data_IF_627883876845
#
_entry.id   IF_627883876845
#
_cell.length_a   1.000
_cell.length_b   1.000
_cell.length_c   1.000
_cell.angle_alpha   90.00
_cell.angle_beta   90.00
_cell.angle_gamma   90.00
#
_symmetry.space_group_name_H-M   'P 1'
#
loop_
_entity.id
_entity.type
_entity.pdbx_description
1 polymer ?
#
# COMPACT_ATOMS: atom_id res chain seq x y z
N UNK A 1 -33.65 -6.05 -26.85
CA UNK A 1 -33.72 -5.33 -25.46
C UNK A 1 -35.26 -4.55 -25.59
N UNK A 2 -35.81 -5.12 -24.12
CA UNK A 2 -37.22 -4.15 -24.13
C UNK A 2 -37.08 -2.81 -24.16
N UNK A 3 -38.27 -2.23 -25.05
CA UNK A 3 -37.47 -0.71 -25.27
C UNK A 3 -38.72 0.34 -24.01
N UNK A 4 -38.66 -0.19 -23.13
CA UNK A 4 -39.42 0.12 -21.67
C UNK A 4 -39.00 -0.47 -20.86
N UNK A 5 -39.35 -0.35 -19.38
CA UNK A 5 -39.26 -0.24 -18.05
C UNK A 5 -40.47 -1.05 -18.24
N UNK A 6 -39.66 -2.45 -17.19
CA UNK A 6 -40.96 -3.22 -16.72
C UNK A 6 -41.77 -2.84 -15.98
N UNK A 7 -42.90 -3.28 -16.05
CA UNK A 7 -44.41 -3.03 -15.22
C UNK A 7 -44.20 -3.07 -14.04
N UNK A 8 -44.84 -2.46 -13.15
CA UNK A 8 -44.86 -2.32 -12.19
C UNK A 8 -45.49 -3.04 -11.23
N UNK A 9 -45.84 -3.74 -10.09
CA UNK A 9 -46.54 -4.98 -9.61
C UNK A 9 -47.33 -4.45 -9.57
N UNK A 10 -48.17 -3.11 -9.43
CA UNK A 10 -49.39 -2.36 -9.34
C UNK A 10 -49.87 -2.54 -10.76
N UNK A 11 -49.00 -2.26 -12.29
CA UNK A 11 -49.89 -2.13 -13.17
C UNK A 11 -49.81 -3.95 -13.67
N UNK A 12 -49.00 -5.06 -13.33
CA UNK A 12 -49.23 -6.46 -12.83
C UNK A 12 -50.60 -6.53 -12.75
N UNK A 13 -50.82 -6.07 -11.29
CA UNK A 13 -52.43 -6.44 -10.49
C UNK A 13 -53.53 -5.65 -11.54
N UNK A 14 -53.10 -4.72 -12.21
CA UNK A 14 -54.19 -4.00 -13.45
C UNK A 14 -54.62 -4.92 -14.07
N UNK A 15 -53.34 -5.66 -15.06
CA UNK A 15 -53.71 -5.87 -16.04
C UNK A 15 -53.97 -7.29 -16.10
N UNK A 16 -53.94 -8.19 -14.60
CA UNK A 16 -54.19 -9.44 -14.37
C UNK A 16 -55.86 -9.60 -13.88
N UNK A 17 -56.18 -8.23 -13.03
CA UNK A 17 -58.16 -8.29 -13.11
C UNK A 17 -58.91 -7.62 -13.79
N UNK A 18 -57.84 -7.20 -14.88
CA UNK A 18 -58.87 -6.84 -15.92
C UNK A 18 -59.05 -8.03 -16.99
N UNK A 19 -58.06 -8.48 -17.32
CA UNK A 19 -57.86 -9.80 -17.80
C UNK A 19 -58.97 -10.73 -17.52
N UNK A 20 -59.09 -11.02 -16.24
CA UNK A 20 -60.13 -11.69 -15.78
C UNK A 20 -61.49 -11.96 -15.56
N UNK A 21 -61.59 -10.57 -15.90
CA UNK A 21 -62.74 -9.93 -16.84
C UNK A 21 -63.22 -9.37 -17.78
N UNK A 22 -62.69 -9.74 -18.44
CA UNK A 22 -62.59 -10.55 -20.09
C UNK A 22 -62.13 -9.72 -21.16
N UNK A 23 -61.51 -8.30 -20.62
CA UNK A 23 -61.36 -7.10 -21.46
C UNK A 23 -60.23 -8.30 -22.31
N UNK A 24 -60.53 -7.02 -23.50
CA UNK A 24 -59.21 -7.58 -24.96
C UNK A 24 -58.07 -6.88 -24.17
N UNK A 25 -56.98 -7.44 -24.64
CA UNK A 25 -55.31 -6.96 -24.84
C UNK A 25 -55.60 -5.40 -24.67
N UNK A 26 -56.05 -4.85 -25.84
CA UNK A 26 -56.09 -3.79 -26.67
C UNK A 26 -56.30 -2.86 -25.78
N UNK A 27 -57.65 -3.39 -24.97
CA UNK A 27 -58.62 -1.77 -24.69
C UNK A 27 -58.04 -2.35 -22.95
N UNK A 28 -57.26 -3.25 -22.49
CA UNK A 28 -55.66 -3.23 -21.18
C UNK A 28 -55.01 -2.23 -21.47
N UNK A 29 -53.96 -2.62 -22.56
CA UNK A 29 -53.15 -1.89 -23.20
C UNK A 29 -53.35 -0.21 -23.15
N UNK A 30 -54.77 0.09 -23.76
CA UNK A 30 -54.99 2.06 -23.46
C UNK A 30 -55.16 1.81 -22.19
N UNK A 31 -56.16 0.96 -21.53
CA UNK A 31 -56.38 1.43 -19.94
C UNK A 31 -55.15 1.94 -19.41
N UNK A 32 -53.88 0.59 -19.30
CA UNK A 32 -52.84 0.84 -18.42
C UNK A 32 -51.27 1.41 -19.03
N UNK A 33 -51.82 2.34 -20.17
CA UNK A 33 -50.81 2.97 -21.19
C UNK A 33 -49.60 2.12 -21.45
N UNK A 34 -49.75 0.79 -21.45
CA UNK A 34 -48.59 0.32 -22.17
C UNK A 34 -48.63 -0.68 -23.04
N UNK A 35 -47.50 -0.96 -23.71
CA UNK A 35 -47.85 -1.86 -25.61
C UNK A 35 -48.33 -3.05 -25.26
N UNK A 36 -49.35 -3.31 -26.16
CA UNK A 36 -50.14 -4.57 -26.70
C UNK A 36 -49.35 -5.97 -26.02
N UNK A 37 -47.90 -6.40 -26.90
CA UNK A 37 -46.88 -7.00 -26.54
C UNK A 37 -46.55 -6.90 -24.90
N UNK A 38 -46.55 -6.29 -23.82
CA UNK A 38 -46.45 -6.00 -22.95
C UNK A 38 -47.27 -6.46 -21.68
N UNK A 39 -48.53 -6.02 -22.34
CA UNK A 39 -50.15 -6.72 -21.67
C UNK A 39 -49.57 -8.14 -21.53
N UNK A 40 -49.95 -8.56 -23.12
CA UNK A 40 -49.31 -10.37 -23.33
C UNK A 40 -48.25 -10.82 -23.00
N UNK A 41 -47.42 -10.14 -22.73
CA UNK A 41 -45.90 -10.78 -21.84
C UNK A 41 -46.55 -11.27 -20.40
N UNK A 42 -47.43 -10.35 -20.08
CA UNK A 42 -47.97 -10.45 -18.21
C UNK A 42 -48.72 -11.46 -17.99
N UNK A 43 -49.75 -11.89 -19.22
CA UNK A 43 -50.43 -12.86 -19.40
C UNK A 43 -50.00 -14.33 -19.02
N UNK A 44 -49.14 -14.29 -20.18
CA UNK A 44 -48.50 -15.33 -20.68
C UNK A 44 -47.60 -15.73 -19.15
N UNK A 45 -46.66 -14.68 -18.63
CA UNK A 45 -46.27 -15.15 -17.05
C UNK A 45 -46.60 -14.69 -16.20
N UNK A 46 -48.51 -15.00 -15.75
CA UNK A 46 -49.01 -14.62 -14.74
C UNK A 46 -48.17 -14.60 -13.66
N UNK A 47 -47.35 -15.04 -13.17
CA UNK A 47 -46.99 -15.77 -11.74
C UNK A 47 -45.20 -15.43 -11.82
N UNK A 48 -44.94 -15.36 -13.24
CA UNK A 48 -43.20 -15.61 -13.13
C UNK A 48 -42.66 -13.65 -14.18
N UNK A 49 -43.82 -12.76 -14.12
CA UNK A 49 -43.17 -11.81 -14.94
C UNK A 49 -42.42 -10.81 -14.04
N UNK A 50 -41.53 -10.75 -14.90
CA UNK A 50 -40.17 -9.98 -14.46
C UNK A 50 -38.62 -10.97 -14.15
N UNK A 51 -38.78 -11.96 -13.85
CA UNK A 51 -38.27 -13.10 -13.37
C UNK A 51 -37.32 -13.47 -14.27
N UNK A 52 -37.34 -13.09 -15.59
CA UNK A 52 -36.48 -13.29 -16.65
C UNK A 52 -35.52 -12.56 -16.91
N UNK A 53 -34.51 -12.35 -15.67
CA UNK A 53 -33.43 -11.64 -15.89
C UNK A 53 -32.43 -11.98 -16.72
N UNK A 54 -31.88 -11.97 -17.32
CA UNK A 54 -30.27 -12.57 -18.15
C UNK A 54 -29.60 -12.26 -16.77
N UNK A 55 -28.99 -13.26 -15.81
CA UNK A 55 -28.17 -13.02 -14.67
C UNK A 55 -27.21 -12.71 -15.60
N UNK A 56 -26.08 -11.84 -14.46
CA UNK A 56 -24.93 -11.11 -14.79
C UNK A 56 -24.17 -12.20 -15.13
N UNK A 57 -23.53 -11.78 -16.39
CA UNK A 57 -22.37 -11.95 -17.00
C UNK A 57 -21.45 -13.37 -16.04
N UNK A 58 -20.65 -13.90 -16.35
CA UNK A 58 -19.92 -14.90 -15.36
C UNK A 58 -18.63 -13.66 -15.42
N UNK A 59 -18.05 -13.74 -14.00
CA UNK A 59 -17.12 -13.40 -13.65
C UNK A 59 -15.61 -14.01 -14.05
N UNK A 60 -14.59 -12.80 -15.26
CA UNK A 60 -13.79 -13.58 -15.77
C UNK A 60 -12.39 -13.99 -15.38
N UNK A 61 -12.19 -13.49 -13.97
CA UNK A 61 -11.44 -14.24 -13.21
C UNK A 61 -11.89 -15.35 -11.76
N UNK A 62 -11.65 -16.55 -12.24
CA UNK A 62 -12.90 -17.21 -11.25
C UNK A 62 -11.62 -18.98 -11.29
N UNK A 63 -12.33 -19.43 -9.40
CA UNK A 63 -11.54 -20.57 -9.77
C UNK A 63 -10.33 -20.78 -9.48
N UNK A 64 -9.66 -21.53 -9.84
CA UNK A 64 -8.15 -21.77 -9.81
C UNK A 64 -7.42 -20.85 -10.04
N UNK A 65 -7.58 -19.86 -11.13
CA UNK A 65 -6.84 -18.27 -11.92
C UNK A 65 -7.14 -17.12 -10.67
N UNK A 66 -7.89 -17.18 -9.93
CA UNK A 66 -8.10 -16.30 -8.82
C UNK A 66 -7.40 -16.74 -7.52
N UNK A 67 -7.59 -18.28 -7.36
CA UNK A 67 -6.60 -18.66 -6.00
C UNK A 67 -4.97 -18.76 -5.95
N UNK A 68 -4.90 -18.66 -7.74
CA UNK A 68 -3.08 -18.13 -8.15
C UNK A 68 -2.74 -17.04 -7.61
N UNK A 69 -4.04 -16.24 -8.45
CA UNK A 69 -3.47 -14.66 -8.36
C UNK A 69 -3.30 -14.22 -7.02
N UNK A 70 -4.02 -14.68 -5.59
CA UNK A 70 -4.36 -14.56 -4.12
C UNK A 70 -3.31 -14.98 -3.96
N UNK A 71 -3.16 -16.42 -4.28
CA UNK A 71 -1.98 -17.40 -3.22
C UNK A 71 -0.34 -16.28 -3.31
N UNK A 72 -0.29 -15.75 -5.00
CA UNK A 72 1.22 -15.49 -5.48
C UNK A 72 1.09 -13.81 -4.86
N UNK A 73 0.02 -13.23 -4.44
CA UNK A 73 -0.08 -11.93 -4.24
C UNK A 73 0.42 -12.16 -3.22
N UNK A 74 0.31 -12.95 -1.78
CA UNK A 74 0.36 -13.21 -0.57
C UNK A 74 2.08 -13.53 -0.47
N UNK A 75 2.13 -14.57 -1.26
CA UNK A 75 3.61 -15.01 -0.98
C UNK A 75 5.07 -14.11 -1.77
N UNK A 76 4.60 -13.49 -3.16
CA UNK A 76 5.56 -12.47 -3.68
C UNK A 76 5.80 -10.62 -3.23
N UNK A 77 4.50 -10.07 -2.62
CA UNK A 77 3.93 -8.84 -2.75
C UNK A 77 4.43 -8.16 -4.36
N UNK A 78 4.19 -8.86 -4.82
CA UNK A 78 4.13 -8.29 -6.62
C UNK A 78 2.65 -6.81 -6.41
N UNK A 79 3.02 -6.18 -7.08
CA UNK A 79 2.26 -5.66 -8.74
C UNK A 79 0.95 -6.36 -8.91
N UNK A 80 -0.17 -5.77 -8.76
CA UNK A 80 -1.00 -6.79 -9.65
C UNK A 80 -1.28 -6.57 -11.14
N UNK A 81 -0.04 -5.99 -11.89
CA UNK A 81 0.46 -5.86 -12.96
C UNK A 81 1.16 -6.83 -13.31
N UNK A 82 2.57 -6.84 -12.31
CA UNK A 82 3.33 -7.95 -12.50
C UNK A 82 3.13 -9.02 -12.01
N UNK A 83 2.10 -9.41 -11.60
CA UNK A 83 1.23 -10.56 -11.19
C UNK A 83 -0.01 -10.86 -12.28
N UNK A 84 -0.30 -10.60 -13.27
CA UNK A 84 -1.41 -10.27 -14.35
C UNK A 84 -0.40 -11.05 -15.31
N UNK A 85 0.91 -10.74 -15.47
CA UNK A 85 1.72 -10.43 -16.37
C UNK A 85 2.74 -11.88 -16.44
N UNK A 86 3.02 -12.39 -14.72
CA UNK A 86 3.69 -13.56 -14.93
C UNK A 86 2.97 -14.92 -14.68
N UNK A 87 1.62 -14.46 -14.29
CA UNK A 87 0.66 -15.77 -14.12
C UNK A 87 -0.13 -15.46 -15.31
N UNK A 88 0.52 -15.08 -16.44
CA UNK A 88 -0.66 -15.16 -17.93
C UNK A 88 -2.23 -14.91 -17.94
N UNK A 89 -2.15 -13.79 -17.11
CA UNK A 89 -3.90 -14.29 -16.76
C UNK A 89 -4.41 -13.48 -17.70
N UNK A 90 -5.64 -14.17 -18.99
CA UNK A 90 -6.24 -13.53 -19.37
C UNK A 90 -7.48 -12.38 -18.94
N UNK A 91 -6.77 -11.07 -18.14
CA UNK A 91 -8.25 -10.28 -17.33
C UNK A 91 -7.22 -8.35 -16.99
N UNK A 92 -8.20 -7.97 -17.52
CA UNK A 92 -7.78 -6.76 -17.10
C UNK A 92 -6.82 -6.23 -16.32
N UNK A 93 -5.84 -5.30 -15.87
CA UNK A 93 -5.13 -5.22 -14.55
C UNK A 93 -6.53 -4.57 -13.90
N UNK A 94 -7.64 -4.00 -14.19
CA UNK A 94 -8.81 -3.74 -13.90
C UNK A 94 -9.35 -4.54 -12.31
N UNK A 95 -9.61 -5.57 -13.24
CA UNK A 95 -10.44 -7.35 -12.86
C UNK A 95 -9.23 -7.63 -11.82
N UNK A 96 -7.99 -7.80 -11.84
CA UNK A 96 -7.55 -8.56 -11.14
C UNK A 96 -6.96 -7.65 -9.63
N UNK A 97 -7.11 -6.51 -9.69
CA UNK A 97 -6.89 -5.43 -8.49
C UNK A 97 -8.70 -5.16 -7.63
N UNK A 98 -9.98 -5.18 -8.25
CA UNK A 98 -10.72 -5.51 -8.03
C UNK A 98 -11.17 -6.76 -7.12
N UNK A 99 -10.26 -8.35 -7.78
CA UNK A 99 -10.93 -9.41 -7.13
C UNK A 99 -9.95 -9.51 -5.96
N UNK A 100 -8.40 -9.19 -6.18
CA UNK A 100 -7.78 -8.88 -4.99
C UNK A 100 -8.02 -8.07 -3.76
N UNK A 101 -8.76 -6.90 -3.86
CA UNK A 101 -9.90 -5.99 -2.97
C UNK A 101 -10.45 -6.54 -2.35
N UNK A 102 -11.46 -7.20 -3.43
CA UNK A 102 -12.25 -7.89 -2.30
C UNK A 102 -12.16 -9.45 -1.69
N UNK A 103 -10.62 -9.97 -1.67
CA UNK A 103 -10.67 -10.82 -1.06
C UNK A 103 -10.55 -10.61 0.33
N UNK A 104 -11.41 -11.29 1.52
CA UNK A 104 -11.51 -10.69 3.08
C UNK A 104 -9.65 -10.59 3.09
N UNK A 105 -9.07 -11.35 3.27
CA UNK A 105 -7.85 -11.67 3.80
C UNK A 105 -6.37 -10.39 3.22
N UNK A 106 -6.43 -9.90 2.23
CA UNK A 106 -5.97 -9.17 1.24
C UNK A 106 -6.14 -7.40 1.75
N UNK A 107 -4.65 -6.60 1.82
CA UNK A 107 -5.30 -5.27 2.00
C UNK A 107 -4.04 -4.60 0.84
N UNK A 108 -4.23 -3.62 0.11
CA UNK A 108 -2.92 -3.15 -0.38
C UNK A 108 -2.37 -1.95 0.39
N UNK A 109 -1.35 -2.20 0.72
CA UNK A 109 -0.48 -1.62 1.77
C UNK A 109 1.04 -0.77 1.52
N UNK A 110 1.56 0.31 2.47
CA UNK A 110 2.71 0.68 2.14
C UNK A 110 3.53 -0.11 3.14
N UNK A 111 4.70 -0.55 2.08
CA UNK A 111 5.53 -1.49 2.52
C UNK A 111 6.19 -0.58 3.57
N UNK A 112 6.97 -1.36 4.61
CA UNK A 112 7.99 -0.66 5.69
C UNK A 112 9.01 -0.56 5.47
N UNK A 113 9.65 0.55 5.37
CA UNK A 113 11.29 0.48 5.49
C UNK A 113 11.84 0.11 6.84
N UNK A 114 12.27 -0.69 6.79
CA UNK A 114 13.25 -1.27 8.25
C UNK A 114 13.87 -1.95 7.55
N UNK A 115 15.37 -1.59 8.48
CA UNK A 115 16.76 -2.91 8.43
C UNK A 115 16.33 -4.06 8.48
N UNK A 116 16.61 -5.21 8.13
CA UNK A 116 16.94 -6.61 8.50
C UNK A 116 17.50 -6.81 9.77
N UNK A 117 16.36 -7.00 10.75
CA UNK A 117 17.02 -7.27 12.38
C UNK A 117 17.15 -8.45 12.80
N UNK A 118 18.27 -9.16 12.76
CA UNK A 118 18.57 -10.52 13.50
C UNK A 118 18.40 -10.93 14.69
N UNK A 119 18.36 -11.76 15.29
CA UNK A 119 17.54 -12.04 16.67
C UNK A 119 18.89 -11.92 17.35
N UNK A 120 19.98 -11.91 16.60
CA UNK A 120 21.09 -11.50 17.83
C UNK A 120 21.42 -9.58 17.89
N UNK A 121 20.75 -8.93 16.91
CA UNK A 121 20.55 -7.15 16.98
C UNK A 121 19.90 -6.48 17.79
N UNK A 122 18.59 -7.79 17.93
CA UNK A 122 17.18 -7.33 18.93
C UNK A 122 17.86 -7.24 20.61
N UNK A 123 18.46 -8.43 20.48
CA UNK A 123 18.82 -8.52 21.97
C UNK A 123 20.03 -7.90 22.36
N UNK A 124 21.06 -7.57 21.59
CA UNK A 124 21.94 -6.43 21.65
C UNK A 124 21.41 -4.99 21.59
N UNK A 125 20.64 -4.59 21.32
CA UNK A 125 19.86 -3.29 21.31
C UNK A 125 19.31 -3.27 22.44
N UNK A 126 18.49 -4.00 22.58
CA UNK A 126 18.03 -4.34 24.45
C UNK A 126 18.84 -4.43 25.10
N UNK A 127 19.39 -4.77 25.33
CA UNK A 127 20.52 -4.60 26.67
C UNK A 127 21.34 -2.97 26.43
N UNK A 128 21.49 -3.00 25.45
CA UNK A 128 22.25 -1.47 25.21
C UNK A 128 21.28 -0.43 26.20
N UNK A 129 19.82 -0.58 25.72
CA UNK A 129 18.77 0.70 25.65
C UNK A 129 18.70 0.19 27.81
N UNK A 130 19.01 -1.23 28.30
CA UNK A 130 18.48 -1.46 29.80
C UNK A 130 19.84 -0.59 30.38
N UNK A 131 21.25 -0.89 29.64
CA UNK A 131 21.94 -0.08 30.38
C UNK A 131 22.11 1.30 30.78
N UNK A 132 21.90 2.12 29.57
CA UNK A 132 21.65 3.74 29.83
C UNK A 132 20.15 3.98 30.00
N UNK A 133 18.99 3.12 30.46
CA UNK A 133 17.89 3.62 30.86
C UNK A 133 18.86 3.22 32.78
N UNK A 134 19.58 2.55 32.86
CA UNK A 134 19.87 2.38 34.51
C UNK A 134 20.86 3.46 34.76
N UNK A 135 21.68 3.80 33.63
CA UNK A 135 22.82 4.72 34.05
C UNK A 135 22.85 5.43 32.88
N UNK A 136 22.04 7.19 32.68
CA UNK A 136 22.26 7.43 31.45
C UNK A 136 23.80 8.30 31.66
N UNK A 137 24.10 8.04 30.07
CA UNK A 137 25.11 8.87 30.11
C UNK A 137 24.85 11.20 30.18
N UNK A 138 25.91 11.32 30.21
CA UNK A 138 26.01 12.87 30.19
C UNK A 138 25.33 13.67 28.82
N UNK A 139 24.04 13.21 28.20
CA UNK A 139 23.78 13.15 26.71
C UNK A 139 24.33 14.96 26.21
N UNK A 140 24.71 15.99 26.73
CA UNK A 140 25.05 17.43 26.38
C UNK A 140 26.13 16.98 25.89
N UNK A 141 27.40 15.83 26.36
CA UNK A 141 28.67 16.01 26.18
C UNK A 141 28.94 15.53 24.49
N UNK A 142 27.56 14.37 24.38
CA UNK A 142 27.79 13.69 23.14
C UNK A 142 27.70 14.07 21.66
N UNK A 143 28.65 13.41 21.04
CA UNK A 143 28.67 14.41 19.86
C UNK A 143 28.03 12.99 18.98
N UNK A 144 26.91 13.51 18.46
CA UNK A 144 26.59 12.13 17.35
C UNK A 144 26.98 12.68 15.94
N UNK A 145 27.37 11.63 15.39
CA UNK A 145 27.53 11.50 14.04
C UNK A 145 26.95 10.41 13.15
N UNK A 146 26.70 10.74 11.42
CA UNK A 146 26.24 9.46 10.72
C UNK A 146 26.16 10.19 9.67
N UNK A 147 26.41 9.03 8.60
CA UNK A 147 26.61 9.51 6.66
C UNK A 147 25.10 9.05 6.39
N UNK A 148 24.54 9.94 5.57
CA UNK A 148 23.34 9.70 5.04
C UNK A 148 23.40 9.74 3.40
N UNK A 149 22.87 8.52 2.77
CA UNK A 149 22.98 8.79 1.11
C UNK A 149 22.10 8.45 0.83
N UNK A 150 21.73 9.49 -0.36
CA UNK A 150 20.51 9.72 -1.08
C UNK A 150 21.08 9.13 -2.05
N UNK A 151 20.44 8.29 -2.60
CA UNK A 151 19.86 7.45 -4.03
C UNK A 151 19.38 8.46 -5.31
N UNK A 152 19.58 8.03 -6.40
CA UNK A 152 19.11 8.84 -7.55
C UNK A 152 18.16 8.26 -8.23
N UNK A 153 18.58 6.66 -7.86
CA UNK A 153 17.82 5.37 -8.59
C UNK A 153 16.28 5.15 -8.43
N UNK A 154 15.35 6.45 -7.44
CA UNK A 154 14.12 6.31 -7.78
C UNK A 154 13.33 7.03 -6.73
N UNK A 155 11.88 6.69 -6.41
CA UNK A 155 11.58 7.09 -5.08
C UNK A 155 11.57 6.02 -3.91
N UNK A 156 12.72 6.27 -2.93
CA UNK A 156 12.68 5.21 -2.32
C UNK A 156 11.47 5.49 -1.10
N UNK A 157 11.12 4.77 -1.06
CA UNK A 157 9.30 5.30 -0.03
C UNK A 157 8.33 4.48 -0.53
N UNK A 158 8.15 4.69 -2.24
CA UNK A 158 6.70 4.14 -2.74
C UNK A 158 6.35 2.83 -3.18
N UNK A 159 7.10 2.07 -2.57
CA UNK A 159 6.98 0.90 -2.54
C UNK A 159 5.17 0.16 -1.54
N UNK A 160 4.54 -0.25 -2.57
CA UNK A 160 2.88 -0.55 -2.46
C UNK A 160 2.84 -2.29 -3.14
N UNK A 161 2.15 -2.85 -1.82
CA UNK A 161 2.21 -4.40 -1.48
C UNK A 161 0.84 -4.61 -1.29
N UNK A 162 0.25 -6.40 -1.76
CA UNK A 162 -0.56 -6.99 -1.46
C UNK A 162 -0.58 -7.51 -0.48
N UNK A 163 -0.69 -7.37 1.14
CA UNK A 163 -0.52 -7.69 2.39
C UNK A 163 -1.30 -8.60 2.61
N UNK A 164 -1.32 -10.28 3.16
CA UNK A 164 -2.11 -10.73 3.75
C UNK A 164 -2.37 -10.77 4.95
N UNK A 165 -2.84 -9.85 5.43
CA UNK A 165 -3.47 -10.07 6.92
C UNK A 165 -2.70 -11.02 7.86
N UNK A 166 -2.90 -12.27 7.33
CA UNK A 166 -2.32 -13.42 8.09
C UNK A 166 -1.00 -13.44 8.21
N UNK A 167 -0.38 -12.64 8.10
CA UNK A 167 1.02 -12.37 8.00
C UNK A 167 1.64 -11.41 8.42
N UNK A 168 3.04 -11.33 9.23
CA UNK A 168 3.61 -10.32 9.26
C UNK A 168 3.72 -9.36 8.29
N UNK A 169 3.32 -7.85 8.63
CA UNK A 169 3.69 -7.02 7.36
C UNK A 169 5.31 -7.14 6.91
N UNK A 170 5.05 -7.25 5.27
CA UNK A 170 6.59 -7.21 4.56
C UNK A 170 7.23 -6.07 4.55
N UNK A 171 8.33 -6.24 4.76
CA UNK A 171 9.74 -4.74 5.37
C UNK A 171 10.53 -4.86 4.11
N UNK A 172 11.02 -3.76 3.45
CA UNK A 172 11.95 -3.60 2.52
C UNK A 172 13.13 -3.05 3.27
N UNK A 173 14.45 -2.84 2.56
CA UNK A 173 15.28 -2.11 3.18
C UNK A 173 16.03 -1.07 1.65
N UNK A 174 16.14 0.20 2.17
CA UNK A 174 16.96 0.72 0.82
C UNK A 174 18.33 0.33 0.68
N UNK A 175 18.40 0.10 -0.61
CA UNK A 175 20.07 -0.47 -1.23
C UNK A 175 21.00 0.61 -0.70
N UNK A 176 21.86 0.25 -0.02
CA UNK A 176 23.30 1.36 0.16
C UNK A 176 24.15 1.69 -0.80
N UNK A 177 24.73 0.64 -1.60
CA UNK A 177 26.01 0.44 -2.75
C UNK A 177 25.18 0.29 -3.55
N UNK A 178 25.98 0.65 -4.67
CA UNK A 178 25.90 1.32 -6.19
C UNK A 178 24.80 1.90 -6.63
N UNK A 179 25.25 2.35 -7.82
CA UNK A 179 24.28 3.00 -8.32
C UNK A 179 24.21 4.61 -7.62
N UNK A 180 23.64 5.61 -9.14
CA UNK A 180 23.88 6.99 -8.86
C UNK A 180 23.70 7.40 -6.92
N UNK A 181 24.20 8.46 -6.86
CA UNK A 181 23.69 9.12 -5.26
C UNK A 181 24.70 9.97 -4.86
N UNK A 182 24.38 10.96 -4.17
CA UNK A 182 25.04 11.92 -2.85
C UNK A 182 25.03 11.05 -1.59
N UNK A 183 26.36 11.15 -1.40
CA UNK A 183 26.98 10.94 0.36
C UNK A 183 26.68 12.13 1.02
N UNK A 184 26.07 12.24 1.79
CA UNK A 184 26.89 13.14 3.26
C UNK A 184 27.03 12.85 4.50
N UNK A 185 28.01 13.54 5.26
CA UNK A 185 28.66 12.90 6.29
C UNK A 185 27.95 14.06 7.34
N UNK A 186 27.64 14.08 8.80
CA UNK A 186 26.95 15.25 9.57
C UNK A 186 27.73 15.09 11.15
N UNK A 187 27.29 16.22 12.07
CA UNK A 187 27.57 15.45 13.31
C UNK A 187 26.22 16.62 13.79
N UNK A 188 25.85 16.71 15.02
CA UNK A 188 25.15 17.60 15.84
C UNK A 188 25.46 16.98 17.56
N UNK A 189 25.33 17.62 18.14
CA UNK A 189 25.20 17.60 19.59
C UNK A 189 24.43 18.70 20.31
N UNK A 190 24.20 18.67 21.60
CA UNK A 190 23.45 19.46 22.66
C UNK A 190 23.20 21.34 21.95
N UNK A 191 24.64 21.77 21.52
CA UNK A 191 25.80 22.69 21.24
C UNK A 191 24.82 23.14 19.74
N UNK A 192 24.96 22.38 18.90
CA UNK A 192 24.84 22.84 17.46
C UNK A 192 24.90 21.51 16.74
N UNK A 193 24.70 22.05 15.37
CA UNK A 193 25.31 20.94 13.93
C UNK A 193 26.51 21.58 13.60
N UNK A 194 27.08 20.59 13.05
CA UNK A 194 28.46 20.69 12.36
C UNK A 194 28.24 21.12 10.61
N UNK A 195 29.68 21.37 10.06
CA UNK A 195 29.10 21.85 8.53
C UNK A 195 28.75 20.53 8.21
N UNK A 196 28.04 19.98 7.45
CA UNK A 196 27.51 19.13 6.53
C UNK A 196 28.40 19.00 5.52
N UNK A 197 29.17 17.72 4.97
CA UNK A 197 30.50 17.14 3.95
C UNK A 197 29.50 16.30 3.23
N UNK A 198 30.25 17.03 2.04
CA UNK A 198 29.87 16.35 0.93
C UNK A 198 30.59 15.23 0.17
N UNK A 199 30.37 14.11 0.96
CA UNK A 199 31.60 13.12 0.26
C UNK A 199 31.42 12.51 -1.23
N UNK A 200 32.93 12.21 -1.63
CA UNK A 200 32.55 12.11 -2.89
C UNK A 200 32.93 10.08 -3.58
N UNK A 201 32.69 9.56 -4.12
CA UNK A 201 33.00 8.19 -4.00
C UNK A 201 33.01 7.45 -2.99
N UNK A 202 33.89 6.10 -2.98
CA UNK A 202 33.63 4.96 -2.28
C UNK A 202 34.45 5.51 -0.69
N UNK A 203 33.59 5.20 0.30
CA UNK A 203 34.21 5.50 1.90
C UNK A 203 35.22 4.27 2.19
N UNK A 204 36.05 4.79 1.83
CA UNK A 204 37.06 3.91 2.78
C UNK A 204 37.70 4.55 4.07
N UNK A 205 38.38 3.81 5.36
CA UNK A 205 38.70 4.59 6.26
C UNK A 205 39.67 5.48 6.43
N UNK A 206 40.60 6.03 5.63
CA UNK A 206 41.40 6.82 5.20
C UNK A 206 40.36 8.24 5.03
N UNK A 207 39.34 8.11 3.91
CA UNK A 207 38.52 9.17 3.68
C UNK A 207 37.35 9.78 5.23
N UNK A 208 37.57 8.45 5.74
CA UNK A 208 37.11 8.74 6.97
C UNK A 208 37.26 9.44 7.73
N UNK A 209 38.62 9.03 8.28
CA UNK A 209 39.82 10.19 9.04
C UNK A 209 39.99 11.27 8.41
N UNK A 210 39.85 11.65 7.31
CA UNK A 210 39.88 12.79 6.85
C UNK A 210 38.74 13.56 7.17
N UNK A 211 37.61 12.97 6.82
CA UNK A 211 36.32 13.55 7.33
C UNK A 211 35.74 13.83 9.11
N UNK A 212 36.80 12.83 9.53
CA UNK A 212 36.35 13.55 11.29
C UNK A 212 37.09 14.53 11.34
N UNK A 213 39.03 14.87 10.98
CA UNK A 213 39.53 15.20 10.93
C UNK A 213 39.16 16.69 9.97
N UNK A 214 38.68 17.14 9.45
CA UNK A 214 38.12 18.52 8.65
C UNK A 214 36.77 18.92 9.19
N UNK A 215 35.65 17.97 9.68
CA UNK A 215 34.57 18.43 10.17
C UNK A 215 34.22 18.02 11.77
N UNK A 216 34.31 16.73 12.22
CA UNK A 216 34.18 16.23 13.69
C UNK A 216 35.03 16.94 14.41
N UNK A 217 36.35 17.42 14.18
CA UNK A 217 37.15 17.72 15.11
C UNK A 217 37.26 18.93 15.87
N UNK A 218 37.37 20.13 14.33
CA UNK A 218 36.72 21.42 14.61
C UNK A 218 35.63 21.92 15.55
N UNK A 219 34.59 21.39 14.84
CA UNK A 219 33.16 21.31 15.66
C UNK A 219 33.67 20.61 16.89
N UNK A 220 33.98 19.72 17.29
CA UNK A 220 34.20 19.73 19.04
C UNK A 220 34.64 20.64 19.91
N UNK A 221 36.00 21.03 18.70
CA UNK A 221 37.00 21.49 19.68
C UNK A 221 36.03 22.80 19.80
N UNK A 222 35.44 23.63 18.75
CA UNK A 222 34.68 25.43 18.87
C UNK A 222 33.51 24.62 20.32
N UNK A 223 32.89 23.80 20.29
CA UNK A 223 31.77 23.73 20.83
C UNK A 223 32.11 23.30 22.36
N UNK A 224 32.96 22.49 22.64
CA UNK A 224 33.71 21.56 24.08
C UNK A 224 35.64 21.56 24.55
N UNK A 225 35.82 22.14 23.37
CA UNK A 225 37.36 22.88 23.56
C UNK A 225 37.98 23.30 24.88
N UNK A 226 37.04 24.17 25.62
CA UNK A 226 37.01 25.59 25.95
C UNK A 226 36.88 25.48 27.53
N UNK A 227 36.67 23.98 27.83
CA UNK A 227 36.31 23.39 29.62
C UNK A 227 38.19 23.11 29.78
N UNK A 228 39.28 23.18 29.58
CA UNK A 228 40.38 22.76 30.41
C UNK A 228 41.21 23.95 31.05
N UNK A 229 41.11 24.96 30.43
CA UNK A 229 41.23 26.34 30.69
C UNK A 229 40.89 27.13 32.05
N UNK A 230 39.84 27.05 32.95
CA UNK A 230 39.81 27.80 34.13
C UNK A 230 39.16 26.89 35.49
N UNK A 231 41.17 25.75 35.53
CA UNK A 231 40.99 25.26 36.70
C UNK A 231 42.43 24.75 37.33
N UNK A 232 43.15 25.63 36.97
CA UNK A 232 44.31 25.80 37.40
C UNK A 232 45.01 27.71 37.88
N UNK A 233 44.41 28.00 38.81
CA UNK A 233 44.91 29.34 39.51
C UNK A 233 44.30 29.22 40.87
N UNK A 234 44.09 28.49 41.85
CA UNK A 234 44.43 28.93 43.53
C UNK A 234 44.99 27.99 43.86
#
# INVERSE_FOLDING_TARGET
MGRGPLLTEVEVGMVLALRDHGFTHRAIAEHVGRSTKAIRTVIDQREGYGSNFKGRKPAKLIGRELRLLIREASKTGLSARSLATSLDIDASLRTCQRRLQGSENMEYVKRKHMPMLKKSHKIARLEHVKKYLKDPPFWPGIIWSDEKRFNLDGPDGLQYYWHDLRKEPDTYFTRRNGGGGVMVWGAFSSSGLSELAFLTGNQNSVCYCDTLGNYLFPFAHEHYGQHQNLTRAR
#
